data_IF_273413918433
#
_entry.id   IF_273413918433
#
_cell.length_a   1.000
_cell.length_b   1.000
_cell.length_c   1.000
_cell.angle_alpha   90.00
_cell.angle_beta   90.00
_cell.angle_gamma   90.00
#
_symmetry.space_group_name_H-M   'P 1'
#
loop_
_entity.id
_entity.type
_entity.pdbx_description
1 polymer ?
#
# COMPACT_ATOMS: atom_id res chain seq x y z
N UNK A 1 -12.76 21.60 -22.33
CA UNK A 1 -13.69 20.61 -22.33
C UNK A 1 -13.06 19.48 -21.64
N UNK A 2 -13.94 19.28 -20.89
CA UNK A 2 -13.60 18.00 -19.54
C UNK A 2 -12.16 17.05 -19.22
N UNK A 3 -11.53 17.56 -18.39
CA UNK A 3 -10.65 16.89 -17.39
C UNK A 3 -11.73 16.18 -16.33
N UNK A 4 -12.26 15.09 -16.89
CA UNK A 4 -13.45 14.29 -16.50
C UNK A 4 -12.79 14.11 -14.73
N UNK A 5 -13.87 14.45 -14.09
CA UNK A 5 -14.26 13.35 -13.32
C UNK A 5 -13.05 13.43 -11.92
N UNK A 6 -13.31 13.93 -10.72
CA UNK A 6 -13.10 14.48 -9.51
C UNK A 6 -12.22 13.28 -8.93
N UNK A 7 -10.71 13.81 -9.04
CA UNK A 7 -9.44 13.05 -8.25
C UNK A 7 -10.20 13.07 -7.13
N UNK A 8 -10.53 11.69 -6.36
CA UNK A 8 -11.03 11.88 -4.56
C UNK A 8 -10.22 12.59 -3.96
N UNK A 9 -10.83 12.47 -3.26
CA UNK A 9 -9.99 13.69 -1.88
C UNK A 9 -8.62 13.17 -1.77
N UNK A 10 -8.55 12.08 -1.22
CA UNK A 10 -7.32 11.35 -1.10
C UNK A 10 -6.27 11.29 -2.04
N UNK A 11 -6.40 11.27 -3.60
CA UNK A 11 -5.36 11.72 -4.81
C UNK A 11 -4.81 13.37 -4.15
N UNK A 12 -5.99 14.27 -4.12
CA UNK A 12 -5.11 15.36 -3.72
C UNK A 12 -4.14 15.19 -2.04
N UNK A 13 -4.96 14.77 -1.28
CA UNK A 13 -3.91 14.61 -0.48
C UNK A 13 -2.88 13.99 0.07
N UNK A 14 -2.84 13.01 -1.04
CA UNK A 14 -1.36 12.37 -1.41
C UNK A 14 -0.25 13.26 -1.99
N UNK A 15 -1.09 14.38 -2.75
CA UNK A 15 -0.57 15.22 -3.51
C UNK A 15 -0.06 16.09 -2.90
N UNK A 16 -0.25 16.97 -1.88
CA UNK A 16 -0.30 17.97 -1.14
C UNK A 16 0.93 17.31 0.04
N UNK A 17 0.74 16.02 0.15
CA UNK A 17 1.65 15.84 1.17
C UNK A 17 3.27 15.33 0.64
N UNK A 18 3.10 15.01 -0.73
CA UNK A 18 4.12 14.44 -1.43
C UNK A 18 4.89 16.00 -1.79
N UNK A 19 4.26 16.90 -2.50
CA UNK A 19 4.67 18.39 -2.60
C UNK A 19 4.94 19.35 -1.52
N UNK A 20 4.30 19.26 -0.15
CA UNK A 20 4.88 19.32 0.99
C UNK A 20 5.77 19.14 1.75
N UNK A 21 6.04 17.95 1.48
CA UNK A 21 7.18 17.07 2.51
C UNK A 21 8.48 16.95 1.89
N UNK A 22 9.56 17.09 2.93
CA UNK A 22 11.28 18.08 3.07
C UNK A 22 11.46 17.02 1.79
N UNK A 23 11.36 15.78 2.27
CA UNK A 23 12.56 14.74 1.57
C UNK A 23 11.52 13.25 1.10
N UNK A 24 11.20 13.39 -0.03
CA UNK A 24 10.25 12.48 -0.73
C UNK A 24 11.52 11.90 -1.89
N UNK A 25 11.20 10.76 -1.87
CA UNK A 25 12.75 9.82 -2.78
C UNK A 25 11.62 8.99 -3.72
N UNK A 26 11.75 9.85 -4.83
CA UNK A 26 10.69 9.13 -6.29
C UNK A 26 11.70 8.21 -6.80
N UNK A 27 11.53 6.99 -7.05
CA UNK A 27 11.38 5.98 -8.04
C UNK A 27 13.45 6.02 -8.49
N UNK A 28 14.17 5.73 -6.64
CA UNK A 28 15.14 5.94 -6.09
C UNK A 28 16.10 4.92 -7.12
N UNK A 29 16.75 4.77 -7.60
CA UNK A 29 17.89 3.79 -8.54
C UNK A 29 18.03 2.92 -6.73
N UNK A 30 17.88 1.70 -7.66
CA UNK A 30 18.06 -0.08 -6.84
C UNK A 30 19.33 -0.22 -6.10
N UNK A 31 20.35 0.58 -5.81
CA UNK A 31 21.94 0.75 -6.00
C UNK A 31 21.94 1.11 -4.44
N UNK A 32 20.89 2.90 -4.62
CA UNK A 32 20.61 3.67 -3.66
C UNK A 32 19.48 3.41 -2.58
N UNK A 33 18.67 2.63 -3.27
CA UNK A 33 17.63 1.76 -2.50
C UNK A 33 18.33 0.81 -1.69
N UNK A 34 19.18 -0.15 -2.02
CA UNK A 34 19.73 -0.97 -0.79
C UNK A 34 20.20 -0.12 -0.44
N UNK A 35 21.10 0.99 -0.30
CA UNK A 35 21.72 1.64 0.89
C UNK A 35 21.40 2.10 1.77
N UNK A 36 19.98 2.84 1.38
CA UNK A 36 18.99 3.56 2.29
C UNK A 36 18.41 2.49 3.01
N UNK A 37 18.07 1.01 2.34
CA UNK A 37 17.64 -0.19 3.75
C UNK A 37 18.68 -0.45 4.50
N UNK A 38 20.35 -0.05 3.76
CA UNK A 38 20.86 -1.08 4.64
C UNK A 38 21.43 0.29 5.89
N UNK A 39 21.37 1.51 5.22
CA UNK A 39 21.50 2.70 6.73
C UNK A 39 20.46 3.13 7.19
N UNK A 40 19.21 2.60 7.19
CA UNK A 40 18.11 3.10 8.05
C UNK A 40 17.92 1.15 8.82
N UNK A 41 18.70 0.77 8.58
CA UNK A 41 18.74 -1.15 9.49
C UNK A 41 17.52 -1.55 9.47
N UNK A 42 17.03 -1.61 8.21
CA UNK A 42 15.93 -2.27 7.42
C UNK A 42 15.93 -3.69 7.36
N UNK A 43 17.79 -3.93 6.71
CA UNK A 43 18.14 -5.39 6.66
C UNK A 43 19.30 -5.37 6.86
N UNK A 44 19.49 -7.01 6.50
CA UNK A 44 21.38 -6.62 7.21
C UNK A 44 21.91 -7.60 5.65
N UNK A 45 22.99 -7.17 5.18
CA UNK A 45 23.91 -7.69 4.53
C UNK A 45 24.25 -9.32 4.76
N UNK A 46 23.68 -9.99 4.06
CA UNK A 46 24.66 -11.40 3.82
C UNK A 46 25.55 -11.29 3.49
N UNK A 47 26.61 -13.30 3.40
CA UNK A 47 28.30 -13.26 2.83
C UNK A 47 27.83 -13.19 1.78
N UNK A 48 26.98 -13.60 0.94
CA UNK A 48 26.94 -13.78 -0.68
C UNK A 48 26.39 -12.20 -1.32
N UNK A 49 26.15 -11.30 -0.15
CA UNK A 49 25.32 -10.18 -1.10
C UNK A 49 23.80 -9.94 -0.98
N UNK A 50 23.20 -11.08 -0.58
CA UNK A 50 21.86 -11.10 -0.51
C UNK A 50 21.23 -10.07 0.70
N UNK A 51 20.29 -9.56 0.96
CA UNK A 51 19.85 -8.72 2.11
C UNK A 51 18.95 -9.60 2.71
N UNK A 52 19.43 -9.89 4.18
CA UNK A 52 18.60 -10.67 4.75
C UNK A 52 17.49 -9.31 5.99
N UNK A 53 16.30 -10.36 5.74
CA UNK A 53 15.33 -9.39 6.34
C UNK A 53 14.46 -9.69 7.44
N UNK A 54 13.96 -8.96 8.37
CA UNK A 54 12.94 -9.71 9.41
C UNK A 54 11.41 -9.10 9.29
N UNK A 55 10.66 -9.07 10.41
CA UNK A 55 9.59 -8.67 10.63
C UNK A 55 9.04 -9.01 11.76
N UNK A 56 7.95 -8.05 11.79
CA UNK A 56 7.18 -7.83 13.71
C UNK A 56 6.69 -9.89 13.74
N UNK A 57 7.04 -9.82 15.09
CA UNK A 57 6.21 -11.10 14.92
C UNK A 57 5.46 -11.80 14.47
N UNK A 58 4.18 -10.27 14.82
CA UNK A 58 3.18 -10.25 13.83
C UNK A 58 3.10 -10.49 13.01
N UNK A 59 3.54 -10.26 11.90
CA UNK A 59 3.83 -9.79 10.79
C UNK A 59 5.01 -10.98 10.19
N UNK A 60 4.61 -12.23 10.05
CA UNK A 60 5.67 -12.84 9.46
C UNK A 60 4.90 -14.11 8.03
N UNK A 61 3.52 -13.93 8.16
CA UNK A 61 2.89 -13.82 6.99
C UNK A 61 1.45 -13.05 6.76
N UNK A 62 0.59 -13.63 5.91
CA UNK A 62 -0.48 -12.66 5.52
C UNK A 62 -1.67 -12.56 6.62
N UNK A 63 -2.15 -11.58 6.74
CA UNK A 63 -3.13 -11.19 7.64
C UNK A 63 -4.60 -11.71 6.72
N UNK A 64 -5.12 -12.52 6.46
CA UNK A 64 -6.65 -12.49 5.88
C UNK A 64 -7.11 -12.09 6.64
N UNK A 65 -7.97 -12.25 7.57
CA UNK A 65 -8.69 -12.06 8.64
C UNK A 65 -8.36 -9.99 8.88
N UNK A 66 -7.10 -9.54 8.68
CA UNK A 66 -7.08 -8.56 9.13
C UNK A 66 -7.06 -7.56 7.72
N UNK A 67 -7.64 -8.58 6.69
CA UNK A 67 -7.78 -8.19 5.11
C UNK A 67 -8.92 -7.40 4.40
N UNK A 68 -9.23 -6.41 4.40
CA UNK A 68 -10.76 -6.27 4.04
C UNK A 68 -10.88 -5.15 2.67
N UNK A 69 -12.14 -5.35 1.83
CA UNK A 69 -12.58 -4.56 0.61
C UNK A 69 -13.89 -3.54 1.41
N UNK A 70 -13.62 -2.39 0.67
CA UNK A 70 -14.01 -1.72 0.72
C UNK A 70 -15.81 -2.01 -0.32
N UNK A 71 -17.00 -2.10 0.59
CA UNK A 71 -17.90 -2.08 -0.03
C UNK A 71 -18.92 -1.41 -0.13
N UNK A 72 -18.45 -0.65 -1.91
CA UNK A 72 -19.34 0.31 -2.16
C UNK A 72 -20.53 0.17 -3.05
N UNK A 73 -21.36 0.70 -3.41
CA UNK A 73 -22.71 0.29 -4.34
C UNK A 73 -22.39 -0.21 -5.80
N UNK A 74 -21.36 0.63 -6.24
CA UNK A 74 -21.38 0.27 -7.74
C UNK A 74 -20.01 -0.52 -7.85
N UNK A 75 -19.37 -1.48 -7.08
CA UNK A 75 -18.74 -2.34 -6.73
C UNK A 75 -19.44 -3.68 -6.17
N UNK A 76 -20.30 -3.60 -5.60
CA UNK A 76 -20.30 -4.48 -4.38
C UNK A 76 -21.33 -5.82 -5.22
N UNK A 77 -21.78 -5.52 -6.64
CA UNK A 77 -22.13 -6.69 -7.32
C UNK A 77 -21.01 -7.66 -7.76
N UNK A 78 -20.15 -6.81 -8.17
CA UNK A 78 -18.95 -7.67 -8.93
C UNK A 78 -17.91 -8.31 -8.20
N UNK A 79 -17.95 -8.03 -6.41
CA UNK A 79 -17.20 -8.71 -5.64
C UNK A 79 -18.22 -10.18 -4.88
N UNK A 80 -17.60 -11.14 -4.73
CA UNK A 80 -17.73 -12.41 -4.39
C UNK A 80 -17.79 -12.36 -2.45
N UNK A 81 -19.04 -11.98 -1.89
CA UNK A 81 -18.73 -11.48 -0.75
C UNK A 81 -19.27 -12.97 0.04
N UNK A 82 -19.29 -13.81 -0.36
CA UNK A 82 -19.65 -15.30 0.32
C UNK A 82 -18.41 -16.39 0.28
N UNK A 83 -17.23 -15.40 0.08
CA UNK A 83 -15.91 -15.53 0.04
C UNK A 83 -15.37 -15.38 1.53
N UNK A 84 -14.86 -16.43 2.25
CA UNK A 84 -14.30 -15.96 3.55
C UNK A 84 -13.10 -14.92 3.63
N UNK A 85 -12.59 -14.59 2.84
CA UNK A 85 -11.50 -13.70 2.41
C UNK A 85 -12.20 -12.46 2.03
N UNK A 86 -13.27 -12.10 1.07
CA UNK A 86 -13.60 -11.09 1.11
C UNK A 86 -14.75 -10.08 2.29
N UNK A 87 -13.73 -9.22 3.23
CA UNK A 87 -14.29 -8.85 4.42
C UNK A 87 -14.72 -7.40 3.97
N UNK A 88 -16.39 -7.39 4.19
CA UNK A 88 -16.92 -5.88 3.90
C UNK A 88 -16.50 -4.90 5.04
N UNK A 89 -16.02 -3.75 4.37
CA UNK A 89 -15.64 -2.52 5.44
C UNK A 89 -16.08 -1.35 4.91
N UNK A 90 -17.11 -0.61 5.68
CA UNK A 90 -17.66 0.81 5.25
C UNK A 90 -16.66 1.22 4.54
N UNK A 91 -17.10 2.54 3.97
CA UNK A 91 -15.94 3.60 3.30
C UNK A 91 -15.34 4.53 4.20
N UNK A 92 -16.79 5.12 4.93
CA UNK A 92 -16.07 6.00 5.98
C UNK A 92 -15.16 5.73 6.98
N UNK A 93 -14.84 3.73 7.65
CA UNK A 93 -13.93 3.51 8.45
C UNK A 93 -12.77 3.10 7.31
N UNK A 94 -12.86 3.31 5.91
CA UNK A 94 -11.89 3.29 5.09
C UNK A 94 -11.25 4.61 5.21
N UNK A 95 -12.03 5.40 4.95
CA UNK A 95 -11.89 6.53 5.07
C UNK A 95 -10.58 7.28 6.32
N UNK A 96 -11.22 7.19 7.70
CA UNK A 96 -10.43 6.80 8.72
C UNK A 96 -9.13 6.76 8.87
N UNK A 97 -9.08 4.98 8.48
CA UNK A 97 -7.46 4.56 8.04
C UNK A 97 -6.74 4.92 7.42
N UNK A 98 -7.28 5.57 6.16
CA UNK A 98 -6.60 6.04 5.10
C UNK A 98 -5.80 7.55 5.85
N UNK A 99 -6.78 8.21 6.40
CA UNK A 99 -6.29 9.62 6.80
C UNK A 99 -5.33 9.28 8.09
N UNK A 100 -5.63 8.03 8.98
CA UNK A 100 -4.80 7.76 9.78
C UNK A 100 -3.11 7.39 9.54
N UNK A 101 -3.03 6.85 8.26
CA UNK A 101 -2.17 6.25 7.24
C UNK A 101 -1.15 7.58 6.79
N UNK A 102 -2.50 8.67 6.22
CA UNK A 102 -1.24 9.75 5.43
C UNK A 102 -1.06 10.72 7.09
N UNK A 103 -1.40 10.12 8.17
CA UNK A 103 -0.94 11.65 9.30
C UNK A 103 0.39 10.75 10.07
N UNK A 104 0.30 9.52 9.60
CA UNK A 104 1.29 8.44 9.88
C UNK A 104 2.93 8.96 9.03
N UNK A 105 2.39 8.97 7.34
CA UNK A 105 3.76 9.46 6.63
C UNK A 105 3.86 10.70 6.73
N UNK A 106 2.85 12.00 7.09
CA UNK A 106 3.60 13.14 7.20
C UNK A 106 4.91 13.99 8.16
N UNK A 107 4.35 12.52 9.38
CA UNK A 107 5.92 12.54 10.60
C UNK A 107 6.90 11.52 9.90
N UNK A 108 6.93 11.47 9.08
CA UNK A 108 8.34 10.50 8.94
C UNK A 108 9.68 11.48 8.36
N UNK A 109 10.54 10.51 8.20
CA UNK A 109 11.86 11.57 7.79
C UNK A 109 11.79 11.11 6.52
N UNK A 110 11.25 10.26 6.35
CA UNK A 110 11.51 10.47 4.39
C UNK A 110 10.27 9.42 4.00
N UNK A 111 9.31 10.06 2.78
CA UNK A 111 8.88 9.18 1.95
C UNK A 111 9.26 8.58 0.80
N UNK A 112 9.14 7.57 0.30
CA UNK A 112 9.79 6.30 -0.53
C UNK A 112 8.54 6.30 -1.86
N UNK A 113 9.00 6.48 -3.23
CA UNK A 113 7.67 6.17 -4.25
C UNK A 113 8.08 5.95 -5.07
N UNK A 114 7.54 4.34 -5.44
CA UNK A 114 8.05 3.83 -6.50
C UNK A 114 6.79 3.60 -7.34
N UNK A 115 6.73 4.08 -8.42
CA UNK A 115 6.34 3.56 -9.55
C UNK A 115 6.34 2.34 -10.78
N UNK A 116 5.64 1.60 -10.94
CA UNK A 116 6.17 0.34 -10.94
C UNK A 116 4.64 -0.34 -12.78
N UNK A 117 4.66 -1.32 -13.00
CA UNK A 117 3.59 -2.24 -13.40
C UNK A 117 2.97 -3.53 -12.77
N UNK A 118 1.62 -3.90 -12.67
CA UNK A 118 1.88 -5.15 -12.89
C UNK A 118 0.93 -6.02 -14.02
N UNK A 119 1.69 -6.85 -14.65
CA UNK A 119 1.51 -7.78 -16.12
C UNK A 119 1.97 -7.33 -16.71
N UNK A 120 2.89 -8.49 -17.49
CA UNK A 120 4.13 -8.35 -18.39
C UNK A 120 3.22 -7.75 -19.83
N UNK A 121 2.30 -8.15 -20.16
CA UNK A 121 1.73 -7.11 -21.55
C UNK A 121 1.77 -6.11 -21.44
N UNK A 122 2.40 -5.24 -22.12
CA UNK A 122 1.89 -3.61 -22.14
C UNK A 122 -0.13 -2.96 -22.42
N UNK A 123 -0.15 -4.25 -23.33
CA UNK A 123 -2.02 -3.65 -23.17
C UNK A 123 -2.83 -3.76 -22.20
N UNK A 124 -2.24 -4.34 -21.16
CA UNK A 124 -3.11 -4.70 -20.11
C UNK A 124 -2.03 -4.55 -18.79
N UNK A 125 -0.78 -4.19 -18.85
CA UNK A 125 0.28 -3.34 -17.97
C UNK A 125 -0.88 -2.37 -16.90
N UNK A 126 -1.33 -2.74 -15.32
CA UNK A 126 -1.76 -1.88 -14.45
C UNK A 126 -0.32 -1.12 -13.74
N UNK A 127 -0.44 0.52 -14.06
CA UNK A 127 0.21 1.50 -13.39
C UNK A 127 -0.33 1.35 -11.51
N UNK A 128 1.02 1.62 -11.31
CA UNK A 128 0.86 1.20 -9.18
C UNK A 128 1.91 2.35 -8.84
N UNK A 129 1.38 2.71 -8.19
CA UNK A 129 2.25 3.82 -7.52
C UNK A 129 2.25 3.42 -6.38
N UNK A 130 3.34 2.97 -5.58
CA UNK A 130 3.63 2.68 -3.99
C UNK A 130 3.77 4.07 -3.32
N UNK A 131 3.77 4.11 -2.35
CA UNK A 131 4.37 5.13 -1.38
C UNK A 131 4.26 4.80 0.13
N UNK A 132 5.25 4.68 0.69
CA UNK A 132 5.69 4.64 1.67
C UNK A 132 6.43 4.98 2.76
N UNK A 133 6.56 4.99 4.32
CA UNK A 133 7.92 5.13 4.79
C UNK A 133 9.08 4.16 5.33
N UNK A 134 9.41 3.24 4.42
CA UNK A 134 10.82 2.45 4.27
C UNK A 134 10.81 2.13 2.94
N UNK A 135 12.24 2.15 3.04
CA UNK A 135 13.08 1.68 1.66
C UNK A 135 12.97 0.35 1.31
N UNK A 136 12.97 -0.47 2.55
CA UNK A 136 12.74 -1.50 2.17
C UNK A 136 11.50 -2.33 1.53
N UNK A 137 10.45 -1.69 1.73
CA UNK A 137 8.90 -1.42 0.76
C UNK A 137 8.87 -1.15 -0.58
N UNK A 138 9.96 -0.47 -0.56
CA UNK A 138 10.30 0.29 -2.09
C UNK A 138 11.39 -0.53 -2.70
N UNK A 139 12.39 -0.88 -1.96
CA UNK A 139 12.93 -1.85 -2.56
C UNK A 139 12.33 -3.00 -3.24
N UNK A 140 11.28 -3.91 -2.51
CA UNK A 140 10.65 -5.12 -2.52
C UNK A 140 9.63 -4.53 -3.65
N UNK A 141 9.08 -3.47 -3.92
CA UNK A 141 7.66 -3.51 -4.95
C UNK A 141 8.86 -2.92 -6.25
N UNK A 142 10.35 -2.47 -5.98
CA UNK A 142 11.00 -2.69 -7.39
C UNK A 142 11.44 -3.68 -7.81
N UNK A 143 11.78 -4.66 -6.68
CA UNK A 143 11.91 -6.53 -7.27
C UNK A 143 10.76 -7.05 -7.98
N UNK A 144 9.47 -6.88 -7.11
CA UNK A 144 8.55 -8.15 -7.18
C UNK A 144 7.68 -7.17 -8.44
N UNK A 145 7.39 -6.44 -9.10
CA UNK A 145 6.62 -5.39 -9.58
C UNK A 145 7.83 -4.89 -11.07
N UNK A 146 6.65 -5.24 -12.17
CA UNK A 146 7.74 -4.82 -13.81
C UNK A 146 8.19 -3.14 -13.53
N UNK A 147 9.43 -3.36 -14.47
CA UNK A 147 9.18 -1.59 -14.93
C UNK A 147 8.24 -0.64 -15.91
N UNK A 148 8.06 0.44 -15.91
CA UNK A 148 7.18 0.69 -16.57
C UNK A 148 7.59 0.42 -17.93
N UNK A 149 6.85 -0.22 -18.73
CA UNK A 149 7.36 -0.41 -20.68
C UNK A 149 7.27 1.02 -21.16
N UNK A 150 7.98 1.59 -21.94
CA UNK A 150 8.41 2.72 -22.92
C UNK A 150 6.75 2.75 -23.58
N UNK A 151 5.57 2.10 -23.58
CA UNK A 151 4.63 1.96 -24.27
C UNK A 151 3.60 2.05 -23.90
N UNK A 152 3.37 2.00 -22.66
CA UNK A 152 2.49 1.99 -21.52
C UNK A 152 1.17 2.64 -21.72
N UNK A 153 1.27 3.85 -22.45
CA UNK A 153 -0.02 4.32 -22.57
C UNK A 153 -1.06 3.52 -24.05
N UNK A 154 -0.59 2.02 -24.43
CA UNK A 154 -1.71 1.15 -25.06
C UNK A 154 -2.25 0.67 -24.17
N UNK A 155 -1.68 0.51 -22.75
CA UNK A 155 -2.15 0.01 -21.72
C UNK A 155 -3.86 0.37 -21.59
N UNK A 156 -4.87 -0.27 -21.67
CA UNK A 156 -6.10 -0.41 -20.81
C UNK A 156 -6.51 0.25 -19.40
N UNK A 157 -5.35 0.30 -18.85
CA UNK A 157 -5.08 0.82 -17.18
C UNK A 157 -4.42 2.14 -17.38
N UNK A 158 -3.82 2.74 -18.35
CA UNK A 158 -3.16 3.73 -18.19
C UNK A 158 -4.22 4.84 -17.46
N UNK A 159 -4.59 5.51 -17.89
CA UNK A 159 -5.34 6.39 -16.71
C UNK A 159 -6.52 6.18 -15.71
N UNK A 160 -6.09 4.66 -15.32
CA UNK A 160 -6.86 3.92 -14.32
C UNK A 160 -5.83 3.12 -13.42
N UNK A 161 -4.51 4.25 -13.29
CA UNK A 161 -3.54 3.60 -12.16
C UNK A 161 -3.87 3.18 -11.05
N UNK A 162 -3.07 2.63 -9.77
CA UNK A 162 -3.52 1.87 -8.51
C UNK A 162 -2.47 2.80 -7.80
N UNK A 163 -3.42 3.33 -6.70
CA UNK A 163 -1.90 4.04 -5.42
C UNK A 163 -2.22 3.23 -4.00
N UNK A 164 -0.98 2.72 -3.96
CA UNK A 164 -0.85 2.20 -2.54
C UNK A 164 -0.03 2.57 -1.53
N UNK A 165 -0.72 3.12 -0.60
CA UNK A 165 0.24 3.28 0.42
C UNK A 165 0.28 2.46 1.89
N UNK A 166 1.45 2.24 1.78
CA UNK A 166 2.03 1.25 3.26
C UNK A 166 3.07 2.01 4.24
N UNK A 167 2.38 1.92 5.62
CA UNK A 167 2.75 2.31 6.61
C UNK A 167 3.26 1.24 7.73
N UNK A 168 4.05 0.16 7.36
CA UNK A 168 3.82 -1.46 7.27
C UNK A 168 4.48 -1.53 9.18
N UNK A 169 5.00 -0.48 9.90
CA UNK A 169 5.54 -0.75 11.16
C UNK A 169 4.56 0.17 12.10
N UNK A 170 3.69 1.56 11.76
CA UNK A 170 2.83 1.98 12.34
C UNK A 170 1.45 0.96 12.46
N UNK A 171 0.69 1.30 13.93
CA UNK A 171 -0.21 0.80 14.45
C UNK A 171 -1.46 1.43 14.55
N UNK A 172 -2.78 0.97 14.49
CA UNK A 172 -4.01 1.82 14.43
C UNK A 172 -4.31 2.05 16.32
N UNK A 173 -4.79 3.08 16.43
CA UNK A 173 -5.15 2.78 17.84
C UNK A 173 -6.71 2.29 17.94
N UNK A 174 -6.17 1.31 18.41
CA UNK A 174 -7.19 -0.10 19.02
C UNK A 174 -8.53 0.44 19.57
N UNK A 175 -8.39 1.38 20.31
CA UNK A 175 -9.79 1.98 21.02
C UNK A 175 -10.50 2.53 19.95
N UNK A 176 -10.21 3.11 19.33
CA UNK A 176 -10.64 4.46 18.01
C UNK A 176 -11.59 3.44 16.74
N UNK A 177 -10.83 1.66 16.87
CA UNK A 177 -11.41 1.49 15.95
C UNK A 177 -12.18 0.26 16.58
N UNK A 178 -12.62 -0.03 17.60
CA UNK A 178 -12.99 -0.80 18.40
C UNK A 178 -14.17 -0.82 17.53
N UNK A 179 -15.18 -2.26 17.27
CA UNK A 179 -16.17 -3.07 16.70
C UNK A 179 -16.28 -2.77 15.04
N UNK A 180 -14.98 -1.75 14.85
CA UNK A 180 -14.89 -1.95 13.36
C UNK A 180 -13.73 -2.86 12.42
N UNK A 181 -12.66 -2.82 13.19
CA UNK A 181 -11.97 -3.83 13.06
C UNK A 181 -11.72 -5.21 13.79
N UNK A 182 -11.44 -6.71 13.09
CA UNK A 182 -11.45 -7.48 13.84
C UNK A 182 -10.96 -7.64 15.54
N UNK A 183 -11.97 -8.34 16.28
CA UNK A 183 -11.27 -8.56 17.43
C UNK A 183 -10.40 -9.73 17.49
N UNK A 184 -9.21 -9.92 18.09
CA UNK A 184 -8.66 -10.27 18.35
C UNK A 184 -8.84 -11.73 19.44
N UNK A 185 -7.98 -12.70 19.41
CA UNK A 185 -8.62 -13.97 20.70
C UNK A 185 -8.35 -13.55 22.35
N UNK A 186 -7.52 -12.70 22.35
CA UNK A 186 -7.24 -12.18 23.74
C UNK A 186 -8.60 -10.71 24.09
N UNK A 187 -9.18 -10.36 22.77
CA UNK A 187 -10.40 -10.02 23.37
C UNK A 187 -10.47 -8.18 22.67
N UNK A 188 -9.18 -7.76 22.30
CA UNK A 188 -8.38 -6.36 21.84
C UNK A 188 -8.85 -6.47 20.38
N UNK A 189 -8.73 -5.28 19.90
CA UNK A 189 -9.29 -4.67 18.30
C UNK A 189 -7.98 -4.68 17.91
N UNK A 190 -7.75 -5.56 16.19
CA UNK A 190 -6.63 -5.45 15.72
C UNK A 190 -5.99 -3.72 15.63
N UNK A 191 -4.92 -3.77 15.75
CA UNK A 191 -4.42 -2.38 15.05
C UNK A 191 -3.33 -2.50 13.92
N UNK A 192 -3.64 -3.68 13.10
CA UNK A 192 -3.53 -3.80 11.70
C UNK A 192 -4.54 -3.72 10.91
N UNK A 193 -4.51 -2.98 9.45
CA UNK A 193 -5.46 -3.22 8.59
C UNK A 193 -4.71 -3.26 7.16
N UNK A 194 -5.05 -4.16 6.19
CA UNK A 194 -4.99 -4.29 4.05
C UNK A 194 -6.23 -3.76 4.01
N UNK A 195 -6.62 -3.02 3.49
CA UNK A 195 -7.61 -2.25 2.95
C UNK A 195 -7.58 -2.09 1.41
N UNK A 196 -8.16 -2.26 0.40
CA UNK A 196 -8.66 -1.83 -0.82
C UNK A 196 -9.77 -1.61 -0.63
N UNK A 197 -9.94 -0.09 -2.01
CA UNK A 197 -11.10 0.00 -2.89
C UNK A 197 -10.90 0.29 -3.98
N UNK A 198 -11.45 -0.61 -5.13
CA UNK A 198 -11.24 -0.74 -6.09
C UNK A 198 -11.90 0.03 -7.34
N UNK A 199 -13.10 1.14 -6.29
CA UNK A 199 -13.26 2.04 -6.96
C UNK A 199 -12.65 3.36 -7.09
N UNK A 200 -12.17 3.56 -6.01
CA UNK A 200 -10.94 4.53 -6.33
C UNK A 200 -9.64 4.46 -6.34
N UNK A 201 -8.99 3.02 -6.42
CA UNK A 201 -8.10 2.58 -7.32
C UNK A 201 -7.10 2.58 -5.96
N UNK A 202 -7.56 2.69 -4.80
CA UNK A 202 -6.53 2.90 -3.77
C UNK A 202 -6.26 1.52 -3.05
N UNK A 203 -5.08 1.51 -1.88
CA UNK A 203 -5.05 0.87 -1.31
C UNK A 203 -3.98 1.53 -0.14
N UNK A 204 -4.43 0.26 0.93
CA UNK A 204 -4.15 0.84 2.46
C UNK A 204 -3.19 0.13 3.58
N UNK A 205 -1.84 0.09 3.59
CA UNK A 205 -1.36 -1.07 4.75
C UNK A 205 -0.92 -0.49 5.64
N UNK A 206 -1.40 -0.53 6.70
CA UNK A 206 -1.22 -0.35 8.59
C UNK A 206 -0.95 -1.45 9.24
N UNK A 207 0.67 -1.43 9.84
CA UNK A 207 0.78 -1.91 10.93
C UNK A 207 1.48 -3.76 10.42
N UNK A 208 1.37 -3.89 9.02
CA UNK A 208 1.62 -5.05 8.46
C UNK A 208 2.94 -5.18 8.41
N UNK A 209 4.06 -5.34 8.61
CA UNK A 209 5.75 -5.39 8.34
C UNK A 209 6.10 -6.50 6.76
N UNK A 210 4.91 -7.42 6.83
CA UNK A 210 4.65 -8.55 5.63
C UNK A 210 5.08 -8.07 4.56
N UNK A 211 6.13 -8.30 3.62
CA UNK A 211 6.14 -7.54 2.53
C UNK A 211 5.16 -8.47 1.22
N UNK A 212 4.54 -9.54 1.65
CA UNK A 212 3.84 -10.33 1.36
C UNK A 212 2.61 -9.47 0.86
N UNK A 213 1.90 -8.99 1.97
CA UNK A 213 0.71 -8.10 2.24
C UNK A 213 0.87 -6.90 0.82
N UNK A 214 1.97 -6.34 0.40
CA UNK A 214 1.88 -5.35 -0.86
C UNK A 214 1.83 -6.41 -2.03
N UNK A 215 2.48 -7.30 -1.94
CA UNK A 215 1.99 -8.02 -3.24
C UNK A 215 1.17 -8.48 -3.39
N UNK A 216 0.64 -9.20 -2.07
CA UNK A 216 -0.86 -10.14 -2.40
C UNK A 216 -2.19 -8.58 -2.68
N UNK A 217 -2.15 -7.59 -2.09
CA UNK A 217 -3.15 -6.48 -2.18
C UNK A 217 -2.75 -6.22 -3.77
N UNK A 218 -2.19 -5.99 -4.63
CA UNK A 218 -1.92 -6.12 -5.79
C UNK A 218 -2.51 -7.20 -6.85
N UNK A 219 -2.35 -8.28 -6.04
CA UNK A 219 -2.52 -9.48 -6.94
C UNK A 219 -3.93 -10.00 -6.60
#
# INVERSE_FOLDING_TARGET
MDTTILESSFNQSIIDIVEGHNNVLLNLERKKLIQEVIDNREAMASKNGALATWTGPESTGRRPKDTYVVKRNTSEKNIDWSSPNNIPIKEDIFDMVFSDALDFLVKKEKIYITDRVIGADSKYALPVRTITSQALTSLFTDNMFRPVPKDIKKSVFFERGFQLLSVPFDKLNSIKYKSHLRILPNGDTSDIAVIMDFDRRLGVIVGSSYLGSVKKLMF
#
